data_IF_380982682139
#
_entry.id   IF_380982682139
#
_cell.length_a   1.000
_cell.length_b   1.000
_cell.length_c   1.000
_cell.angle_alpha   90.00
_cell.angle_beta   90.00
_cell.angle_gamma   90.00
#
_symmetry.space_group_name_H-M   'P 1'
#
loop_
_entity.id
_entity.type
_entity.pdbx_description
1 polymer ?
#
# COMPACT_ATOMS: atom_id res chain seq x y z
N UNK A 1 13.36 19.20 -6.98
CA UNK A 1 13.49 18.61 -6.60
C UNK A 1 11.89 16.87 -6.32
N UNK A 2 12.21 15.89 -6.63
CA UNK A 2 10.63 14.80 -7.15
C UNK A 2 10.73 14.11 -5.88
N UNK A 3 9.92 13.68 -5.30
CA UNK A 3 9.36 13.39 -4.36
C UNK A 3 7.85 12.13 -4.38
N UNK A 4 8.29 10.88 -4.10
CA UNK A 4 7.34 10.11 -4.62
C UNK A 4 7.15 9.29 -2.77
N UNK A 5 5.65 8.89 -3.07
CA UNK A 5 5.09 7.89 -1.66
C UNK A 5 5.00 6.62 -2.31
N UNK A 6 5.27 5.53 -1.14
CA UNK A 6 5.00 4.21 -1.75
C UNK A 6 3.84 3.74 -0.71
N UNK A 7 2.84 2.79 -1.65
CA UNK A 7 1.87 2.40 -0.66
C UNK A 7 2.54 1.47 -0.31
N UNK A 8 1.39 1.21 1.00
CA UNK A 8 1.55 -0.26 1.76
C UNK A 8 0.37 -1.37 1.34
N UNK A 9 0.71 -2.53 1.30
CA UNK A 9 0.45 -3.56 1.09
C UNK A 9 -0.98 -3.70 2.05
N UNK A 10 -0.48 -4.03 3.75
CA UNK A 10 -1.14 -4.20 4.53
C UNK A 10 -0.53 -3.49 5.66
N UNK A 11 -0.78 -1.99 6.18
CA UNK A 11 -0.27 -1.40 7.47
C UNK A 11 -1.43 -0.90 8.23
N UNK A 12 -2.47 -1.58 8.52
CA UNK A 12 -3.67 -1.61 9.06
C UNK A 12 -5.16 -0.87 8.34
N UNK A 13 -5.22 -1.07 7.27
CA UNK A 13 -6.30 -0.47 6.41
C UNK A 13 -7.21 -2.03 6.54
N UNK A 14 -8.44 -1.90 6.54
CA UNK A 14 -9.44 -2.62 7.03
C UNK A 14 -10.04 -2.82 5.39
N UNK A 15 -10.00 -1.98 3.99
CA UNK A 15 -10.32 -1.63 2.73
C UNK A 15 -9.10 -1.52 2.06
N UNK A 16 -9.51 -1.91 0.29
CA UNK A 16 -8.53 -1.78 -0.01
C UNK A 16 -8.48 -0.29 -1.22
N UNK A 17 -9.88 0.22 -0.86
CA UNK A 17 -10.20 0.90 -1.41
C UNK A 17 -9.57 2.58 -0.47
N UNK A 18 -9.08 2.42 0.94
CA UNK A 18 -8.15 3.27 1.47
C UNK A 18 -6.93 2.87 1.32
N UNK A 19 -6.50 2.23 0.44
CA UNK A 19 -5.00 2.49 -0.06
C UNK A 19 -5.32 2.97 -1.58
N UNK A 20 -6.32 3.16 -2.21
CA UNK A 20 -6.72 3.56 -3.08
C UNK A 20 -6.65 4.76 -2.89
N UNK A 21 -7.39 5.56 -1.98
CA UNK A 21 -7.64 6.61 -1.33
C UNK A 21 -6.69 8.14 -0.94
N UNK A 22 -5.49 6.67 -0.71
CA UNK A 22 -4.25 7.42 -0.18
C UNK A 22 -3.54 8.01 -1.83
N UNK A 23 -3.84 6.99 -2.72
CA UNK A 23 -3.31 7.43 -4.05
C UNK A 23 -3.64 8.73 -4.73
N UNK A 24 -4.78 9.14 -4.55
CA UNK A 24 -5.24 10.18 -4.88
C UNK A 24 -5.12 11.43 -4.06
N UNK A 25 -4.84 10.99 -2.50
CA UNK A 25 -4.55 12.09 -1.91
C UNK A 25 -3.11 12.57 -2.31
N UNK A 26 -1.98 10.90 -2.56
CA UNK A 26 -0.73 12.16 -2.44
C UNK A 26 -1.03 12.54 -3.99
N UNK A 27 -1.72 12.79 -5.07
CA UNK A 27 -1.71 13.15 -6.01
C UNK A 27 -2.00 14.66 -5.50
N UNK A 28 -3.31 14.79 -5.14
CA UNK A 28 -3.92 16.24 -4.61
C UNK A 28 -2.63 17.31 -3.57
N UNK A 29 -1.84 15.76 -2.92
CA UNK A 29 -0.68 16.60 -2.11
C UNK A 29 0.75 17.11 -2.91
N UNK A 30 0.55 16.52 -4.25
CA UNK A 30 1.32 17.08 -4.93
C UNK A 30 2.77 16.63 -5.25
N UNK A 31 2.68 14.93 -4.89
CA UNK A 31 3.45 13.94 -5.08
C UNK A 31 3.95 13.72 -6.47
N UNK A 32 5.23 13.51 -6.92
CA UNK A 32 5.33 13.58 -7.93
C UNK A 32 5.01 11.86 -8.91
N UNK A 33 5.26 10.94 -7.77
CA UNK A 33 4.93 9.64 -8.32
C UNK A 33 4.55 8.81 -7.04
N UNK A 34 3.86 7.26 -7.17
CA UNK A 34 2.90 6.93 -6.22
C UNK A 34 3.47 5.61 -6.53
N UNK A 35 3.99 4.77 -5.80
CA UNK A 35 4.57 3.34 -6.52
C UNK A 35 3.58 2.17 -4.99
N UNK A 36 3.72 0.78 -5.83
CA UNK A 36 3.53 -0.29 -5.21
C UNK A 36 3.93 -1.21 -5.44
N UNK A 37 3.61 -1.98 -4.23
CA UNK A 37 4.76 -3.35 -4.52
C UNK A 37 3.62 -4.68 -5.36
N UNK A 38 4.21 -5.16 -5.89
CA UNK A 38 3.30 -6.82 -6.60
C UNK A 38 4.09 -7.80 -5.78
N UNK A 39 3.43 -8.78 -4.90
CA UNK A 39 3.75 -9.48 -4.40
C UNK A 39 3.42 -10.88 -4.37
N UNK A 40 3.81 -12.37 -4.74
CA UNK A 40 2.82 -13.33 -5.24
C UNK A 40 2.88 -14.51 -3.51
N UNK A 41 3.53 -13.79 -3.27
CA UNK A 41 3.54 -14.98 -1.80
C UNK A 41 4.22 -13.84 -0.39
N UNK A 42 3.43 -14.28 1.07
CA UNK A 42 3.60 -13.62 1.99
C UNK A 42 4.54 -14.37 2.37
N UNK A 43 5.88 -13.97 2.42
CA UNK A 43 6.83 -14.20 3.74
C UNK A 43 6.66 -14.10 4.99
N UNK A 44 7.32 -15.15 5.89
CA UNK A 44 6.48 -15.21 7.22
C UNK A 44 7.01 -14.05 8.56
N UNK A 45 7.36 -12.95 7.94
CA UNK A 45 7.40 -12.01 8.52
C UNK A 45 6.09 -10.44 8.84
N UNK A 46 5.63 -11.00 7.31
CA UNK A 46 4.07 -10.42 6.76
C UNK A 46 3.22 -10.76 8.04
N UNK A 47 3.09 -11.99 7.94
CA UNK A 47 2.07 -13.05 8.78
C UNK A 47 1.98 -12.77 10.60
N UNK A 48 3.35 -12.45 11.20
CA UNK A 48 3.84 -12.25 12.05
C UNK A 48 3.19 -10.63 12.72
N UNK A 49 3.29 -9.89 11.60
CA UNK A 49 2.53 -8.29 11.15
C UNK A 49 1.50 -8.25 11.03
N UNK A 50 0.54 -8.80 10.26
CA UNK A 50 -0.90 -8.53 10.33
C UNK A 50 -1.86 -9.66 10.33
N UNK A 51 -1.19 -10.73 10.78
CA UNK A 51 -2.09 -12.29 10.92
C UNK A 51 -2.86 -11.99 10.14
N UNK A 52 -4.10 -12.81 10.20
CA UNK A 52 -4.77 -13.14 8.86
C UNK A 52 -6.02 -11.54 8.34
N UNK A 53 -5.25 -10.90 8.37
CA UNK A 53 -6.07 -9.34 7.69
C UNK A 53 -5.89 -9.53 6.60
N UNK A 54 -6.88 -8.53 5.73
CA UNK A 54 -6.37 -8.48 4.33
C UNK A 54 -5.15 -7.89 3.73
N UNK A 55 -4.67 -8.98 2.83
CA UNK A 55 -3.70 -8.06 2.17
C UNK A 55 -3.87 -7.47 0.90
N UNK A 56 -3.41 -6.52 0.87
CA UNK A 56 -3.74 -5.90 -0.82
C UNK A 56 -2.66 -6.11 -1.71
N UNK A 57 -2.62 -6.52 -3.00
CA UNK A 57 -1.67 -6.59 -3.75
C UNK A 57 -2.81 -5.51 -5.04
N UNK A 58 -2.28 -4.98 -5.61
CA UNK A 58 -2.66 -4.36 -6.71
C UNK A 58 -1.78 -5.49 -7.84
N UNK A 59 -2.66 -6.02 -8.54
CA UNK A 59 -2.94 -6.99 -9.64
C UNK A 59 -3.30 -5.69 -10.79
#
# INVERSE_FOLDING_TARGET
MKIGFSLSNNQGFEDVQSVVQLATRAEELGFDSVWASDHVFNTGHVLARIGNRPYYEPL
#
